data_IF_114250063292
#
_entry.id   IF_114250063292
#
_cell.length_a   1.000
_cell.length_b   1.000
_cell.length_c   1.000
_cell.angle_alpha   90.00
_cell.angle_beta   90.00
_cell.angle_gamma   90.00
#
_symmetry.space_group_name_H-M   'P 1'
#
loop_
_entity.id
_entity.type
_entity.pdbx_description
1 polymer ?
#
# COMPACT_ATOMS: atom_id res chain seq x y z
N UNK A 1 -3.63 66.63 -34.72
CA UNK A 1 -3.75 66.82 -32.94
C UNK A 1 -3.53 65.56 -32.44
N UNK A 2 -2.34 65.59 -31.24
CA UNK A 2 -1.79 64.52 -30.69
C UNK A 2 -1.70 63.44 -31.32
N UNK A 3 -0.37 62.96 -31.40
CA UNK A 3 0.34 61.22 -31.35
C UNK A 3 0.28 61.27 -29.86
N UNK A 4 0.58 60.05 -29.22
CA UNK A 4 0.64 59.42 -28.12
C UNK A 4 1.87 58.25 -28.54
N UNK A 5 2.87 58.22 -27.79
CA UNK A 5 3.46 56.97 -27.63
C UNK A 5 4.03 56.92 -26.43
N UNK A 6 4.39 55.81 -25.43
CA UNK A 6 4.84 55.72 -23.99
C UNK A 6 4.19 54.49 -23.06
N UNK A 7 5.09 53.46 -22.37
CA UNK A 7 5.87 52.90 -22.39
C UNK A 7 5.49 51.69 -21.50
N UNK A 8 6.02 50.66 -21.28
CA UNK A 8 6.05 49.34 -20.57
C UNK A 8 5.94 49.11 -19.06
N UNK A 9 5.21 48.85 -18.56
CA UNK A 9 5.15 48.29 -17.27
C UNK A 9 5.15 46.73 -17.22
N UNK A 10 6.21 45.79 -16.71
CA UNK A 10 6.12 44.37 -16.29
C UNK A 10 5.52 44.59 -14.96
N UNK A 11 4.33 43.48 -14.82
CA UNK A 11 4.30 43.17 -12.67
C UNK A 11 3.04 42.44 -13.31
N UNK A 12 3.17 40.97 -12.41
CA UNK A 12 2.32 40.14 -11.35
C UNK A 12 1.39 39.59 -12.58
N UNK A 13 1.06 38.57 -12.67
CA UNK A 13 0.73 37.01 -11.73
C UNK A 13 -0.36 36.97 -10.70
N UNK A 14 -1.56 37.10 -11.58
CA UNK A 14 -2.54 36.75 -11.20
C UNK A 14 -2.78 34.98 -11.46
N UNK A 15 -2.82 34.32 -10.39
CA UNK A 15 -3.26 32.90 -9.98
C UNK A 15 -4.59 31.94 -10.64
N UNK A 16 -4.03 31.44 -11.26
CA UNK A 16 -5.02 30.14 -11.59
C UNK A 16 -5.45 29.15 -10.68
N UNK A 17 -6.57 29.49 -9.86
CA UNK A 17 -6.92 28.98 -8.63
C UNK A 17 -6.87 27.39 -9.18
N UNK A 18 -5.71 26.36 -8.53
CA UNK A 18 -6.19 25.32 -8.36
C UNK A 18 -7.40 24.63 -7.21
N UNK A 19 -8.25 24.12 -8.23
CA UNK A 19 -9.12 23.54 -7.43
C UNK A 19 -8.88 22.35 -7.27
N UNK A 20 -8.26 22.22 -5.65
CA UNK A 20 -8.20 21.20 -4.72
C UNK A 20 -9.17 20.55 -4.78
N UNK A 21 -9.37 19.73 -5.43
CA UNK A 21 -10.38 17.99 -4.95
C UNK A 21 -9.99 17.68 -3.65
N UNK A 22 -10.73 18.23 -2.42
CA UNK A 22 -10.40 17.46 -1.71
C UNK A 22 -10.87 15.94 -1.33
N UNK A 23 -10.16 14.98 -1.68
CA UNK A 23 -10.54 13.55 -0.88
C UNK A 23 -9.58 12.79 -1.64
N UNK A 24 -8.29 13.08 -1.51
CA UNK A 24 -6.73 12.32 -1.75
C UNK A 24 -6.96 11.79 -0.08
N UNK A 25 -7.78 10.40 -0.02
CA UNK A 25 -7.47 9.44 1.39
C UNK A 25 -6.07 8.81 1.21
N UNK A 26 -5.36 9.46 2.36
CA UNK A 26 -4.29 8.37 2.73
C UNK A 26 -4.36 6.99 3.85
N UNK A 27 -3.77 5.82 3.13
CA UNK A 27 -3.86 4.80 3.71
C UNK A 27 -2.54 4.59 4.32
N UNK A 28 -2.38 5.31 5.89
CA UNK A 28 -0.91 5.22 6.66
C UNK A 28 -1.62 3.84 7.58
N UNK A 29 -0.57 3.02 7.18
CA UNK A 29 -0.55 1.72 8.31
C UNK A 29 0.30 2.60 9.87
N UNK A 30 -0.20 2.43 11.01
CA UNK A 30 0.56 2.67 12.20
C UNK A 30 1.72 2.64 12.54
N UNK A 31 2.75 2.96 13.18
CA UNK A 31 3.64 2.38 13.75
C UNK A 31 4.01 0.64 14.04
N UNK A 32 4.43 0.03 13.65
CA UNK A 32 5.27 -0.98 14.46
C UNK A 32 5.35 -1.27 15.80
N UNK A 33 5.02 -0.25 16.56
CA UNK A 33 4.92 -0.79 18.04
C UNK A 33 3.17 -1.07 18.46
N UNK A 34 2.29 -0.95 17.38
CA UNK A 34 0.77 -0.88 17.93
C UNK A 34 0.48 -1.91 16.73
N UNK A 35 0.84 -2.65 15.87
CA UNK A 35 0.01 -3.99 15.49
C UNK A 35 -0.07 -5.39 16.38
N UNK A 36 0.55 -4.95 17.61
CA UNK A 36 0.79 -5.60 18.38
C UNK A 36 -0.65 -6.31 19.17
N UNK A 37 -1.77 -5.30 18.89
CA UNK A 37 -3.09 -5.10 19.40
C UNK A 37 -4.02 -5.29 18.65
N UNK A 38 -4.37 -5.32 17.41
CA UNK A 38 -5.12 -5.45 16.37
C UNK A 38 -5.43 -6.78 15.50
N UNK A 39 -5.11 -7.85 15.93
CA UNK A 39 -6.18 -9.07 15.02
C UNK A 39 -5.29 -9.46 13.94
N UNK A 40 -5.69 -10.44 13.52
CA UNK A 40 -4.74 -11.64 12.73
C UNK A 40 -4.84 -10.57 11.28
N UNK A 41 -5.25 -9.62 10.83
CA UNK A 41 -5.78 -8.91 9.60
C UNK A 41 -4.71 -7.72 9.41
N UNK A 42 -4.16 -7.25 10.38
CA UNK A 42 -3.01 -6.18 9.97
C UNK A 42 -3.43 -4.83 9.34
N UNK A 43 -3.08 -3.95 9.24
CA UNK A 43 -3.44 -2.48 8.21
C UNK A 43 -2.82 -3.29 6.53
N UNK A 44 -2.25 -4.42 6.50
CA UNK A 44 -2.06 -4.71 5.22
C UNK A 44 -3.20 -5.29 4.28
N UNK A 45 -4.24 -6.04 4.92
CA UNK A 45 -5.16 -7.00 4.50
C UNK A 45 -6.33 -5.61 3.33
N UNK A 46 -6.04 -5.03 4.38
CA UNK A 46 -7.52 -3.68 4.26
C UNK A 46 -6.67 -2.59 3.50
N UNK A 47 -5.70 -1.90 3.08
CA UNK A 47 -5.19 -2.04 2.50
C UNK A 47 -4.89 -2.12 1.02
N UNK A 48 -4.59 -3.36 0.96
CA UNK A 48 -4.77 -4.12 -0.64
C UNK A 48 -6.20 -4.38 -0.65
N UNK A 49 -6.92 -4.60 -0.36
CA UNK A 49 -8.21 -4.58 -0.54
C UNK A 49 -9.03 -3.41 -0.82
N UNK A 50 -8.75 -2.05 -0.67
CA UNK A 50 -9.44 -0.63 -0.04
C UNK A 50 -8.77 -0.51 -1.95
N UNK A 51 -7.50 -0.49 -2.02
CA UNK A 51 -6.89 0.30 -3.36
C UNK A 51 -7.55 -0.74 -4.59
N UNK A 52 -7.47 -2.13 -4.71
CA UNK A 52 -8.17 -2.73 -5.26
C UNK A 52 -9.81 -1.81 -5.80
N UNK A 53 -10.53 -1.60 -4.42
CA UNK A 53 -12.09 -1.07 -4.95
C UNK A 53 -11.89 0.49 -5.32
N UNK A 54 -11.16 0.75 -4.77
CA UNK A 54 -11.19 2.42 -4.92
C UNK A 54 -9.68 3.31 -5.26
N UNK A 55 -9.52 2.69 -6.14
CA UNK A 55 -8.11 3.30 -6.76
C UNK A 55 -7.78 4.47 -7.31
N UNK A 56 -8.81 5.12 -7.04
CA UNK A 56 -8.85 6.45 -7.68
C UNK A 56 -8.78 7.45 -6.58
N UNK A 57 -8.84 7.14 -5.67
CA UNK A 57 -9.01 7.57 -4.14
C UNK A 57 -8.05 8.18 -3.40
N UNK A 58 -6.52 7.27 -3.85
CA UNK A 58 -5.47 7.21 -3.20
C UNK A 58 -4.91 7.82 -4.24
N UNK A 59 -3.68 8.68 -3.76
CA UNK A 59 -2.46 9.79 -4.27
C UNK A 59 -1.34 8.57 -4.66
N UNK A 60 -1.45 7.59 -3.65
CA UNK A 60 -0.20 6.67 -3.47
C UNK A 60 -0.13 5.82 -2.20
N UNK A 61 0.24 4.89 -2.74
CA UNK A 61 -0.47 3.74 -1.52
C UNK A 61 1.38 2.99 -0.97
N UNK A 62 0.97 3.31 0.77
CA UNK A 62 2.42 2.63 1.74
C UNK A 62 1.99 1.28 2.49
N UNK A 63 2.43 0.44 2.02
CA UNK A 63 1.78 -0.81 2.75
C UNK A 63 2.91 -1.71 3.59
N UNK A 64 3.19 -1.36 4.67
CA UNK A 64 4.32 -2.07 5.40
C UNK A 64 4.15 -3.94 5.82
N UNK A 65 5.12 -4.57 5.22
CA UNK A 65 4.90 -6.41 5.51
C UNK A 65 3.14 -6.79 5.45
N UNK A 66 2.96 -6.24 4.26
CA UNK A 66 1.16 -6.51 3.99
C UNK A 66 0.67 -7.83 3.73
N UNK A 67 -0.14 -8.08 4.93
CA UNK A 67 -0.49 -9.94 3.80
C UNK A 67 -1.94 -9.79 3.16
N UNK A 68 -1.54 -9.88 1.91
CA UNK A 68 -2.63 -9.79 0.44
C UNK A 68 -2.80 -11.01 -0.08
N UNK A 69 -1.72 -11.53 0.10
CA UNK A 69 -2.36 -13.48 -0.57
C UNK A 69 -2.51 -14.38 0.44
N UNK A 70 -3.81 -13.52 1.08
CA UNK A 70 -4.60 -14.29 2.52
C UNK A 70 -4.96 -15.61 2.41
N UNK A 71 -5.49 -15.98 1.23
CA UNK A 71 -6.13 -17.20 0.47
C UNK A 71 -5.45 -18.45 0.50
N UNK A 72 -4.08 -17.91 -0.51
CA UNK A 72 -3.28 -19.10 -0.58
C UNK A 72 -2.82 -19.55 1.32
N UNK A 73 -1.98 -18.50 2.04
CA UNK A 73 -2.05 -18.56 3.32
C UNK A 73 -2.77 -19.77 3.70
N UNK A 74 -4.38 -19.29 4.04
CA UNK A 74 -4.98 -20.17 5.09
C UNK A 74 -5.21 -21.45 3.96
N UNK A 75 -5.52 -21.50 2.29
CA UNK A 75 -5.62 -22.54 2.23
C UNK A 75 -4.38 -24.02 2.07
N UNK A 76 -3.36 -23.33 2.42
CA UNK A 76 -1.65 -23.79 2.67
C UNK A 76 -1.38 -24.54 3.54
N UNK A 77 -0.94 -25.75 2.81
CA UNK A 77 -0.07 -26.87 3.77
C UNK A 77 0.43 -26.31 5.05
N UNK A 78 1.17 -25.18 5.02
CA UNK A 78 2.30 -24.74 6.18
C UNK A 78 1.19 -23.02 6.32
N UNK A 79 -0.07 -23.82 7.62
CA UNK A 79 -0.57 -22.74 8.52
C UNK A 79 0.62 -22.08 9.30
N UNK A 80 1.26 -20.83 8.84
CA UNK A 80 1.84 -19.64 9.52
C UNK A 80 1.32 -18.85 10.25
N UNK A 81 -0.01 -18.81 10.14
CA UNK A 81 -1.22 -18.28 10.57
C UNK A 81 -1.67 -18.84 11.86
N UNK A 82 -1.73 -17.81 13.31
CA UNK A 82 -1.63 -18.41 14.52
C UNK A 82 -3.88 -19.03 14.45
N UNK A 83 -3.77 -20.07 15.87
CA UNK A 83 -5.13 -20.31 15.33
C UNK A 83 -5.84 -19.57 15.76
N UNK A 84 -5.79 -18.36 16.76
CA UNK A 84 -6.59 -16.96 17.02
C UNK A 84 -7.01 -16.14 15.83
N UNK A 85 -5.75 -16.38 15.04
CA UNK A 85 -6.25 -15.75 13.64
C UNK A 85 -6.76 -16.54 12.27
N UNK A 86 -7.46 -17.58 12.40
CA UNK A 86 -7.73 -18.69 11.84
C UNK A 86 -9.58 -18.38 12.79
N UNK A 87 -9.74 -18.41 13.68
CA UNK A 87 -11.01 -17.71 13.72
C UNK A 87 -11.64 -16.72 13.58
N UNK A 88 -11.25 -15.66 13.65
CA UNK A 88 -11.40 -14.46 12.41
C UNK A 88 -11.97 -15.00 11.50
N UNK A 89 -11.07 -15.39 10.71
CA UNK A 89 -11.94 -16.05 8.86
C UNK A 89 -12.92 -16.81 9.30
N UNK A 90 -12.98 -18.18 10.05
CA UNK A 90 -13.38 -19.00 9.90
C UNK A 90 -12.86 -19.98 9.22
N UNK A 91 -13.59 -21.42 8.98
CA UNK A 91 -12.85 -22.57 7.96
C UNK A 91 -13.47 -22.25 6.82
N UNK A 92 -11.96 -21.46 6.08
CA UNK A 92 -11.99 -21.55 4.47
C UNK A 92 -12.16 -22.36 3.88
N UNK A 93 -11.71 -23.82 4.18
CA UNK A 93 -11.64 -25.16 3.24
C UNK A 93 -13.36 -25.85 3.13
N UNK A 94 -14.01 -25.73 4.48
CA UNK A 94 -14.97 -26.19 4.17
C UNK A 94 -16.41 -25.57 4.48
N UNK A 95 -16.51 -23.72 4.39
CA UNK A 95 -17.87 -23.40 4.66
C UNK A 95 -17.29 -22.43 3.58
N UNK A 96 -18.12 -22.65 2.59
CA UNK A 96 -18.38 -21.91 1.74
C UNK A 96 -18.60 -19.88 1.49
N UNK A 97 -19.36 -19.61 2.40
CA UNK A 97 -19.43 -18.55 3.39
C UNK A 97 -17.94 -17.66 3.83
N UNK A 98 -17.68 -18.39 4.33
CA UNK A 98 -16.11 -18.25 5.08
C UNK A 98 -14.90 -17.92 4.07
N UNK A 99 -15.56 -18.80 3.11
CA UNK A 99 -14.10 -18.81 1.34
C UNK A 99 -14.89 -17.86 0.75
N UNK A 100 -15.68 -17.29 0.20
CA UNK A 100 -16.43 -16.58 -0.64
C UNK A 100 -16.14 -14.96 0.59
N UNK A 101 -16.14 -14.85 1.38
CA UNK A 101 -15.78 -13.61 2.00
C UNK A 101 -14.19 -13.53 2.08
N UNK A 102 -13.29 -14.29 2.35
CA UNK A 102 -12.07 -13.89 2.40
C UNK A 102 -11.72 -13.72 0.91
N UNK A 103 -12.00 -14.44 -0.51
CA UNK A 103 -11.82 -14.11 -1.32
C UNK A 103 -12.37 -12.64 -1.85
N UNK A 104 -13.70 -11.70 -1.30
CA UNK A 104 -13.78 -10.31 -1.69
C UNK A 104 -12.83 -10.03 -1.39
N UNK A 105 -11.85 -10.10 0.08
CA UNK A 105 -10.93 -9.15 0.56
C UNK A 105 -9.98 -9.14 -0.02
N UNK A 106 -9.52 -10.58 0.21
CA UNK A 106 -8.04 -10.98 -0.71
C UNK A 106 -7.55 -10.15 -1.84
N UNK A 107 -6.53 -9.53 -1.33
CA UNK A 107 -5.82 -8.39 -2.39
C UNK A 107 -5.09 -9.14 -3.67
N UNK A 108 -4.35 -10.53 -3.64
CA UNK A 108 -3.99 -10.53 -4.80
C UNK A 108 -4.97 -11.24 -5.60
N UNK A 109 -6.25 -12.07 -5.03
CA UNK A 109 -6.98 -12.46 -5.91
C UNK A 109 -7.75 -11.19 -6.65
N UNK A 110 -7.92 -9.95 -6.15
CA UNK A 110 -9.04 -9.21 -6.74
C UNK A 110 -8.09 -7.62 -7.71
N UNK A 111 -6.97 -7.76 -7.82
CA UNK A 111 -6.06 -6.99 -8.47
C UNK A 111 -6.96 -6.62 -9.99
N UNK A 112 -6.99 -5.49 -10.32
CA UNK A 112 -7.97 -4.85 -11.57
C UNK A 112 -6.37 -4.41 -12.80
N UNK A 113 -7.02 -4.97 -13.82
CA UNK A 113 -6.16 -4.66 -14.95
C UNK A 113 -6.43 -3.02 -15.49
N UNK A 114 -6.00 -2.38 -14.46
CA UNK A 114 -6.17 -1.23 -15.06
C UNK A 114 -4.91 -0.57 -14.58
N UNK A 115 -4.53 1.09 -14.45
CA UNK A 115 -3.64 1.74 -14.21
C UNK A 115 -4.05 1.81 -12.36
N UNK A 116 -3.18 1.87 -11.94
CA UNK A 116 -2.86 1.95 -10.04
C UNK A 116 -2.11 3.29 -9.69
N UNK A 117 -2.51 3.84 -8.55
CA UNK A 117 -1.57 4.85 -7.85
C UNK A 117 -0.40 4.03 -7.74
N UNK A 118 0.94 4.57 -7.44
CA UNK A 118 2.18 4.34 -7.29
C UNK A 118 1.86 3.60 -5.77
N UNK A 119 2.71 2.44 -6.22
CA UNK A 119 2.98 1.64 -4.37
C UNK A 119 3.98 0.88 -3.86
N UNK A 120 4.52 1.28 -2.83
CA UNK A 120 5.27 1.18 -1.93
C UNK A 120 5.13 0.41 -0.96
N UNK A 121 5.68 -1.06 -1.04
CA UNK A 121 5.46 -2.37 -0.14
C UNK A 121 6.89 -2.41 0.48
N UNK A 122 6.78 -2.95 1.93
CA UNK A 122 7.50 -3.49 2.36
C UNK A 122 7.72 -5.18 2.61
N UNK A 123 8.77 -5.79 2.65
CA UNK A 123 8.73 -7.12 3.25
C UNK A 123 10.08 -7.82 3.69
N UNK A 124 9.94 -8.86 5.20
CA UNK A 124 10.99 -9.03 5.25
C UNK A 124 11.07 -10.74 4.95
N UNK A 125 12.47 -11.28 4.81
CA UNK A 125 12.70 -12.85 4.39
C UNK A 125 12.37 -13.38 6.03
N UNK A 126 12.43 -12.99 7.40
CA UNK A 126 12.51 -13.48 8.40
C UNK A 126 11.24 -13.43 8.67
N UNK A 127 9.95 -12.86 8.18
CA UNK A 127 9.15 -12.48 8.91
C UNK A 127 8.34 -14.07 9.15
N UNK A 128 8.16 -13.79 10.44
CA UNK A 128 7.42 -15.39 10.62
C UNK A 128 5.47 -15.52 10.79
N UNK A 129 5.56 -14.06 10.75
CA UNK A 129 3.85 -13.84 10.93
C UNK A 129 3.13 -13.86 9.61
N UNK A 130 3.96 -13.47 8.78
CA UNK A 130 3.23 -12.91 7.21
C UNK A 130 4.32 -13.69 6.23
N UNK A 131 3.71 -14.69 5.10
CA UNK A 131 4.67 -15.32 4.55
C UNK A 131 5.19 -14.08 3.22
N UNK A 132 6.32 -13.71 3.29
CA UNK A 132 7.59 -12.58 2.18
C UNK A 132 7.00 -13.09 0.56
N UNK A 133 6.47 -14.36 0.76
CA UNK A 133 6.60 -14.93 -0.74
C UNK A 133 5.09 -14.13 -1.24
N UNK A 134 4.27 -14.00 -0.49
CA UNK A 134 2.73 -13.76 -0.89
C UNK A 134 2.78 -12.31 -1.09
N UNK A 135 3.80 -11.55 -0.65
CA UNK A 135 4.28 -10.11 -1.11
C UNK A 135 4.66 -9.99 -2.69
N UNK A 136 5.63 -10.57 -3.09
CA UNK A 136 6.28 -11.14 -4.02
C UNK A 136 5.68 -11.46 -5.12
N UNK A 137 4.68 -12.38 -4.62
CA UNK A 137 3.17 -12.35 -5.81
C UNK A 137 2.66 -11.00 -6.13
N UNK A 138 1.95 -10.65 -5.56
CA UNK A 138 1.53 -9.77 -4.97
C UNK A 138 2.14 -8.29 -5.91
N UNK A 139 3.28 -8.02 -5.77
CA UNK A 139 4.19 -7.09 -6.63
C UNK A 139 4.16 -7.43 -8.09
N UNK A 140 4.50 -8.41 -8.01
CA UNK A 140 4.68 -9.00 -9.55
C UNK A 140 3.43 -9.13 -10.19
N UNK A 141 2.17 -9.59 -9.77
CA UNK A 141 0.84 -9.29 -10.61
C UNK A 141 0.65 -7.71 -10.74
N UNK A 142 0.77 -7.18 -9.10
CA UNK A 142 0.37 -5.44 -9.93
C UNK A 142 1.19 -4.82 -11.04
N UNK A 143 2.13 -5.05 -10.94
CA UNK A 143 3.16 -5.03 -12.38
C UNK A 143 2.99 -5.35 -13.63
N UNK A 144 2.83 -6.72 -13.61
CA UNK A 144 1.78 -7.30 -14.53
C UNK A 144 0.60 -6.98 -15.13
N UNK A 145 -0.22 -6.32 -14.28
CA UNK A 145 -1.76 -5.85 -14.65
C UNK A 145 -1.66 -4.31 -15.06
N UNK A 146 -0.59 -3.67 -15.33
CA UNK A 146 -0.56 -2.82 -15.83
C UNK A 146 0.58 -2.00 -16.19
N UNK A 147 0.88 -1.87 -17.61
CA UNK A 147 2.21 -1.55 -18.38
C UNK A 147 3.30 -0.19 -17.51
N UNK A 148 1.92 0.40 -17.15
CA UNK A 148 2.20 1.79 -16.11
C UNK A 148 2.47 2.02 -14.83
N UNK A 149 2.17 0.60 -14.16
CA UNK A 149 2.28 0.83 -12.74
C UNK A 149 3.52 0.67 -11.90
N UNK A 150 3.74 1.91 -11.24
CA UNK A 150 4.86 2.21 -10.31
C UNK A 150 4.71 1.47 -9.25
N UNK A 151 5.58 0.56 -8.87
CA UNK A 151 5.57 -0.18 -7.51
C UNK A 151 6.65 -1.01 -7.24
N UNK A 152 7.13 -0.41 -5.95
CA UNK A 152 8.47 -0.41 -5.57
C UNK A 152 8.21 -1.54 -4.45
N UNK A 153 9.35 -1.69 -4.27
CA UNK A 153 9.49 -3.49 -3.15
C UNK A 153 10.87 -3.30 -2.30
N UNK A 154 10.41 -2.75 -1.41
CA UNK A 154 11.87 -2.67 -0.04
C UNK A 154 11.72 -4.09 1.05
N UNK A 155 12.98 -4.69 0.28
CA UNK A 155 12.72 -6.06 0.81
C UNK A 155 14.27 -6.25 1.79
N UNK A 156 13.69 -6.40 2.99
CA UNK A 156 14.46 -7.24 4.21
C UNK A 156 15.15 -8.81 4.04
N UNK A 157 16.26 -8.64 4.39
CA UNK A 157 16.76 -10.25 4.68
C UNK A 157 17.04 -10.36 5.83
N UNK A 158 16.98 -9.16 6.96
CA UNK A 158 17.25 -10.05 8.56
C UNK A 158 16.37 -9.19 9.05
N UNK A 159 15.12 -8.38 8.68
CA UNK A 159 13.93 -8.04 9.51
C UNK A 159 13.44 -8.60 10.13
N UNK A 160 12.28 -8.37 10.61
CA UNK A 160 11.55 -9.18 10.93
C UNK A 160 10.09 -8.28 10.41
N UNK A 161 8.86 -9.00 11.16
CA UNK A 161 7.68 -8.22 10.94
C UNK A 161 7.36 -6.89 11.66
N UNK A 162 8.04 -6.33 12.25
CA UNK A 162 8.22 -4.98 12.75
C UNK A 162 9.74 -3.81 11.58
N UNK A 163 9.52 -4.70 10.66
CA UNK A 163 11.20 -3.98 10.01
C UNK A 163 12.28 -4.65 10.15
N UNK A 164 13.20 -3.66 9.58
CA UNK A 164 14.65 -4.06 10.03
C UNK A 164 15.14 -3.99 11.15
N UNK A 165 15.93 -4.91 11.83
CA UNK A 165 16.68 -5.29 13.08
C UNK A 165 17.54 -3.55 13.31
N UNK A 166 18.29 -3.21 12.25
CA UNK A 166 19.07 -2.59 12.56
C UNK A 166 18.22 -0.75 12.24
N UNK A 167 19.19 0.02 13.76
CA UNK A 167 18.39 1.17 13.63
C UNK A 167 18.44 2.17 12.77
N UNK A 168 19.51 2.00 12.46
CA UNK A 168 19.98 3.23 11.31
C UNK A 168 18.91 2.65 10.06
N UNK A 169 18.92 1.53 9.40
CA UNK A 169 17.94 1.13 8.27
C UNK A 169 16.29 1.15 8.62
N UNK A 170 15.96 1.00 10.11
CA UNK A 170 14.70 1.23 10.08
C UNK A 170 14.38 2.79 9.97
N UNK A 171 15.46 3.67 10.57
CA UNK A 171 15.35 5.07 10.26
C UNK A 171 15.03 5.27 8.38
N UNK A 172 15.97 4.75 7.49
CA UNK A 172 16.07 4.74 6.65
C UNK A 172 14.48 4.17 5.78
N UNK A 173 14.69 3.76 6.29
CA UNK A 173 12.71 2.94 5.93
C UNK A 173 11.48 4.03 5.96
N UNK A 174 11.58 4.75 7.12
CA UNK A 174 10.74 5.85 7.79
C UNK A 174 11.01 6.94 6.77
N UNK A 175 12.32 7.40 6.52
CA UNK A 175 12.65 8.05 5.66
C UNK A 175 12.08 7.91 3.91
N UNK A 176 12.36 6.97 3.74
CA UNK A 176 11.66 6.35 2.21
C UNK A 176 10.08 5.95 2.10
N UNK A 177 9.59 6.26 3.43
CA UNK A 177 8.03 5.75 3.37
C UNK A 177 7.47 7.39 3.09
N UNK A 178 8.13 8.33 4.17
CA UNK A 178 7.71 9.27 4.13
C UNK A 178 8.24 10.31 2.82
N UNK A 179 9.18 10.38 2.19
CA UNK A 179 9.51 10.66 1.07
C UNK A 179 8.69 10.29 -0.26
N UNK A 180 8.51 8.92 -0.50
CA UNK A 180 7.57 8.34 -1.73
C UNK A 180 5.77 8.90 -1.21
N UNK A 181 5.29 8.97 0.18
CA UNK A 181 4.12 10.07 0.29
C UNK A 181 4.10 11.68 -0.58
N UNK A 182 5.45 12.21 0.10
CA UNK A 182 5.71 13.59 0.03
C UNK A 182 5.59 13.38 -1.90
N UNK A 183 6.30 12.52 -2.41
CA UNK A 183 6.51 12.21 -4.09
C UNK A 183 4.94 12.03 -4.94
N UNK A 184 4.42 11.27 -3.98
CA UNK A 184 3.38 10.47 -4.72
C UNK A 184 2.17 11.98 -4.37
N UNK A 185 2.23 12.69 -3.68
CA UNK A 185 1.72 13.99 -3.28
C UNK A 185 1.86 15.26 -4.26
N UNK A 186 2.97 15.07 -4.76
CA UNK A 186 3.55 16.26 -6.04
C UNK A 186 4.35 17.05 -4.88
N UNK A 187 4.28 17.22 -3.60
CA UNK A 187 5.13 18.25 -3.05
C UNK A 187 6.48 17.75 -2.39
N UNK A 188 7.11 16.89 -3.33
CA UNK A 188 9.06 16.55 -3.73
C UNK A 188 9.47 16.53 -5.00
#
# INVERSE_FOLDING_TARGET
MARCRARRSAGQAGRRLYRLRRSAGLARPRSARQDREHGPFGGGWLVGAALNRAPDLWAGVVADVPFVDVLTTLLGPARSVAAAELSEVGDVVNDAAAFARVLRLCAYQNILARRLPPVYLTASLADVRIPWGGVLKYVARLRAAHPNNAVALRLDRDGNHWGPADPEKAETWRAERVAFVLRALGVL
#
